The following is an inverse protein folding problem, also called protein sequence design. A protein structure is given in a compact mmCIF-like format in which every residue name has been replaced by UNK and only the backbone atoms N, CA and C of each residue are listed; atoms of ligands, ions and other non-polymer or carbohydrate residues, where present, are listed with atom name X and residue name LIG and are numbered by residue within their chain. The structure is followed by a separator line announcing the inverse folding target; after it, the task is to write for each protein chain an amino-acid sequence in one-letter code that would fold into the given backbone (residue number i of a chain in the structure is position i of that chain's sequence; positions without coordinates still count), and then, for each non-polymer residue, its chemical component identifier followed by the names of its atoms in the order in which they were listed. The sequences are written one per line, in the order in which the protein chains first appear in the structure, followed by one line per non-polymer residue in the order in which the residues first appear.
data_IF_674811545475
#
_entry.id   IF_674811545475
#
_cell.length_a   1.000
_cell.length_b   1.000
_cell.length_c   1.000
_cell.angle_alpha   90.00
_cell.angle_beta   90.00
_cell.angle_gamma   90.00
#
_symmetry.space_group_name_H-M   'P 1'
#
loop_
_entity.id
_entity.type
_entity.pdbx_description
1 polymer ?
#
# COMPACT_ATOMS: atom_id res chain seq x y z
N UNK A 1 5.13 -3.08 -9.94
CA UNK A 1 4.49 -2.28 -9.14
C UNK A 1 4.40 -1.03 -9.06
N UNK A 2 5.40 -0.38 -10.22
CA UNK A 2 4.87 0.94 -10.58
C UNK A 2 3.99 1.55 -11.66
N UNK A 3 3.42 0.57 -12.47
CA UNK A 3 2.76 0.37 -13.38
C UNK A 3 1.28 0.52 -12.36
N UNK A 4 1.07 -0.19 -11.85
CA UNK A 4 -0.34 -0.11 -10.21
C UNK A 4 -0.50 1.09 -9.69
N UNK A 5 0.94 1.62 -9.50
CA UNK A 5 0.99 2.94 -8.76
C UNK A 5 0.69 4.32 -9.76
N UNK A 6 0.80 4.07 -10.54
CA UNK A 6 0.13 4.84 -12.30
C UNK A 6 -1.07 4.69 -12.02
N UNK A 7 -1.84 3.60 -12.43
CA UNK A 7 -3.10 3.13 -12.14
C UNK A 7 -4.02 3.86 -11.17
N UNK A 8 -3.39 3.67 -9.95
CA UNK A 8 -4.08 4.17 -8.57
C UNK A 8 -4.20 5.76 -8.61
N UNK A 9 -3.44 6.69 -9.17
CA UNK A 9 -2.79 7.82 -9.45
C UNK A 9 -3.79 8.42 -10.80
N UNK A 10 -4.06 7.93 -11.58
CA UNK A 10 -4.69 7.62 -12.88
C UNK A 10 -6.37 8.06 -12.46
N UNK A 11 -6.31 7.61 -11.81
CA UNK A 11 -7.49 7.13 -10.85
C UNK A 11 -8.21 8.13 -9.76
N UNK A 12 -7.21 8.54 -9.37
CA UNK A 12 -7.28 9.29 -8.26
C UNK A 12 -8.04 10.50 -9.04
N UNK A 13 -7.14 10.87 -10.17
CA UNK A 13 -7.56 12.36 -10.84
C UNK A 13 -8.69 11.99 -11.56
N UNK A 14 -9.29 11.01 -11.83
CA UNK A 14 -10.49 10.62 -12.67
C UNK A 14 -11.68 11.45 -11.97
N UNK A 15 -12.34 12.63 -13.26
CA UNK A 15 -13.66 12.92 -12.36
C UNK A 15 -14.71 12.10 -12.83
N UNK A 16 -14.84 11.32 -12.48
CA UNK A 16 -16.41 10.39 -13.21
C UNK A 16 -16.44 8.68 -13.04
N UNK A 17 -17.22 8.22 -13.12
CA UNK A 17 -17.63 6.90 -13.05
C UNK A 17 -16.97 5.99 -14.14
N UNK A 18 -17.54 6.66 -15.68
CA UNK A 18 -17.28 6.43 -16.83
C UNK A 18 -15.61 6.25 -17.54
N UNK A 19 -15.21 7.47 -16.96
CA UNK A 19 -13.98 7.70 -16.94
C UNK A 19 -12.59 6.71 -16.31
N UNK A 20 -12.90 6.61 -14.76
CA UNK A 20 -12.28 5.57 -14.20
C UNK A 20 -12.12 4.02 -15.23
N UNK A 21 -13.48 3.56 -15.59
CA UNK A 21 -13.85 2.06 -16.08
C UNK A 21 -13.23 2.25 -16.84
N UNK A 22 -12.78 3.81 -18.35
CA UNK A 22 -11.83 3.76 -19.42
C UNK A 22 -10.84 2.79 -18.52
N UNK A 23 -10.07 3.75 -18.16
CA UNK A 23 -9.10 3.75 -17.53
C UNK A 23 -8.78 2.21 -16.98
N UNK A 24 -9.49 2.00 -16.15
CA UNK A 24 -8.93 0.13 -15.83
C UNK A 24 -9.50 -0.89 -17.12
N UNK A 25 -10.73 -0.44 -18.02
CA UNK A 25 -10.57 -1.09 -19.29
C UNK A 25 -9.01 -1.00 -20.29
N UNK A 26 -8.61 0.43 -20.62
CA UNK A 26 -7.29 0.81 -21.33
C UNK A 26 -6.32 -0.07 -20.86
N UNK A 27 -6.20 -0.30 -19.04
CA UNK A 27 -4.92 -0.90 -18.26
C UNK A 27 -4.97 -2.64 -18.75
N UNK A 28 -6.16 -3.05 -18.83
CA UNK A 28 -6.52 -4.05 -19.19
C UNK A 28 -6.55 -4.69 -20.64
N UNK A 29 -6.11 -3.40 -21.60
CA UNK A 29 -6.80 -4.05 -23.44
C UNK A 29 -5.38 -3.54 -23.92
N UNK A 30 -4.17 -3.11 -23.32
CA UNK A 30 -3.53 -2.11 -23.58
C UNK A 30 -1.72 -3.62 -23.19
N UNK A 31 -2.72 -4.48 -23.14
CA UNK A 31 -2.01 -5.93 -22.84
C UNK A 31 -2.24 -6.76 -24.13
N UNK A 32 -2.13 -6.41 -25.24
CA UNK A 32 -2.74 -7.52 -26.41
C UNK A 32 -1.57 -7.87 -27.20
N UNK A 33 -0.40 -7.82 -26.57
CA UNK A 33 1.07 -8.97 -27.19
C UNK A 33 1.76 -10.17 -25.89
N UNK A 34 1.57 -9.37 -24.55
CA UNK A 34 1.79 -9.96 -23.70
C UNK A 34 0.83 -9.46 -22.38
N UNK A 35 0.06 -9.97 -21.88
CA UNK A 35 -1.19 -9.04 -20.87
C UNK A 35 -0.89 -8.70 -20.04
N UNK A 36 -1.81 -8.20 -18.95
CA UNK A 36 -1.18 -8.42 -18.06
C UNK A 36 -1.53 -9.87 -17.29
N UNK A 37 -0.79 -10.38 -17.30
CA UNK A 37 -0.62 -11.86 -17.25
C UNK A 37 -1.06 -12.57 -15.67
N UNK A 38 -0.73 -11.35 -14.97
CA UNK A 38 -0.78 -11.47 -13.31
C UNK A 38 -2.41 -11.44 -12.98
N UNK A 39 -2.70 -11.81 -11.76
CA UNK A 39 -4.09 -12.60 -11.78
C UNK A 39 -4.99 -11.11 -11.63
N UNK A 40 -6.24 -11.20 -12.21
CA UNK A 40 -7.22 -10.31 -12.50
C UNK A 40 -7.85 -9.99 -10.85
N UNK A 41 -8.12 -11.75 -9.88
CA UNK A 41 -8.61 -11.56 -8.81
C UNK A 41 -7.54 -10.66 -7.69
N UNK A 42 -6.03 -11.05 -8.06
CA UNK A 42 -5.51 -10.06 -6.81
C UNK A 42 -5.45 -8.40 -7.53
N UNK A 43 -5.48 -8.38 -8.69
CA UNK A 43 -5.71 -6.14 -9.06
C UNK A 43 -6.58 -5.95 -8.88
N UNK A 44 -8.21 -6.22 -8.88
CA UNK A 44 -9.10 -6.17 -8.13
C UNK A 44 -9.22 -6.09 -6.65
N UNK A 45 -8.86 -7.10 -5.99
CA UNK A 45 -8.76 -7.42 -4.32
C UNK A 45 -7.88 -5.93 -4.01
N UNK A 46 -7.05 -5.99 -4.58
CA UNK A 46 -5.63 -4.40 -4.37
C UNK A 46 -6.43 -3.00 -4.59
N UNK A 47 -7.15 -3.20 -6.38
CA UNK A 47 -8.07 -1.89 -6.61
C UNK A 47 -9.07 -1.14 -5.39
N UNK A 48 -9.94 -2.41 -4.62
CA UNK A 48 -10.66 -2.46 -3.87
C UNK A 48 -10.87 -3.04 -2.30
N UNK A 49 -10.11 -2.25 -1.98
CA UNK A 49 -9.17 -2.86 -0.17
C UNK A 49 -10.41 -2.55 0.34
N UNK A 50 -11.67 -2.20 0.62
CA UNK A 50 -13.17 -2.12 0.92
C UNK A 50 -14.11 -3.52 1.25
N UNK A 51 -13.89 -4.03 -0.31
CA UNK A 51 -14.72 -5.23 -0.42
C UNK A 51 -13.82 -6.39 -0.53
N UNK A 52 -12.85 -6.22 0.22
CA UNK A 52 -11.44 -7.30 0.63
C UNK A 52 -12.08 -7.61 1.95
N UNK A 53 -12.21 -8.92 2.45
CA UNK A 53 -12.80 -9.62 4.15
C UNK A 53 -11.30 -9.02 4.88
N UNK A 54 -10.16 -8.50 4.22
CA UNK A 54 -9.37 -8.34 5.15
C UNK A 54 -9.15 -7.46 6.14
N UNK A 55 -9.16 -7.79 7.70
CA UNK A 55 -9.24 -6.81 8.63
C UNK A 55 -8.00 -7.12 9.51
N UNK A 56 -6.75 -5.46 9.28
CA UNK A 56 -5.66 -5.72 9.90
C UNK A 56 -5.44 -5.43 11.11
N UNK A 57 -6.83 -4.75 11.55
CA UNK A 57 -6.80 -4.43 12.98
C UNK A 57 -5.76 -3.19 13.74
N UNK A 58 -4.98 -2.56 12.50
CA UNK A 58 -4.16 -2.53 13.14
C UNK A 58 -4.41 -0.19 12.59
N UNK A 59 -4.31 0.50 13.58
CA UNK A 59 -4.36 1.70 13.92
C UNK A 59 -3.17 2.77 13.52
N UNK A 60 -3.36 3.93 13.07
CA UNK A 60 -2.39 4.72 12.77
C UNK A 60 -1.11 4.75 12.96
N UNK A 61 -1.15 5.35 15.07
CA UNK A 61 -0.64 5.07 15.63
C UNK A 61 0.18 4.25 16.21
N UNK A 62 -0.27 2.81 15.81
CA UNK A 62 0.41 1.59 16.25
C UNK A 62 1.01 1.29 14.74
N UNK A 63 1.07 2.39 13.90
CA UNK A 63 1.84 1.63 12.47
C UNK A 63 2.86 2.37 12.38
N UNK A 64 3.09 4.07 12.89
CA UNK A 64 3.92 4.69 13.41
C UNK A 64 5.05 4.34 13.82
N UNK A 65 4.41 3.65 15.24
CA UNK A 65 5.39 2.92 16.18
C UNK A 65 5.77 1.49 15.70
N UNK A 66 5.12 0.70 14.75
CA UNK A 66 6.19 -0.25 14.45
C UNK A 66 6.96 0.60 13.20
N UNK A 67 7.08 1.49 12.72
CA UNK A 67 7.75 1.87 11.70
C UNK A 67 8.71 2.65 12.32
N UNK A 68 8.37 3.13 13.31
CA UNK A 68 9.91 3.76 14.02
C UNK A 68 10.86 3.17 14.53
N UNK A 69 10.56 1.90 15.02
CA UNK A 69 11.31 0.46 15.49
C UNK A 69 12.04 -0.08 14.04
N UNK A 70 10.95 0.04 13.01
CA UNK A 70 11.96 -0.47 11.68
C UNK A 70 12.78 0.54 10.99
N UNK A 71 12.49 2.06 11.60
CA UNK A 71 13.37 2.55 10.42
C UNK A 71 14.26 3.21 11.55
N UNK A 72 14.32 2.75 13.06
CA UNK A 72 15.30 3.21 13.81
C UNK A 72 15.52 4.47 14.56
N UNK A 73 14.06 5.43 14.20
CA UNK A 73 13.60 6.87 14.28
C UNK A 73 12.97 7.21 15.53
N UNK A 74 13.00 8.49 15.95
CA UNK A 74 12.15 8.89 17.09
C UNK A 74 10.94 8.87 16.99
N UNK A 75 10.45 8.38 17.52
CA UNK A 75 8.89 7.59 17.51
C UNK A 75 8.06 9.05 18.09
N UNK A 76 8.26 9.81 18.71
CA UNK A 76 7.97 10.83 19.12
C UNK A 76 7.78 12.28 17.66
N UNK A 77 8.81 11.95 17.29
CA UNK A 77 9.11 13.06 15.88
C UNK A 77 8.10 12.55 14.97
N UNK A 78 7.81 11.06 14.50
CA UNK A 78 6.76 10.39 13.69
C UNK A 78 5.22 10.82 14.53
N UNK A 79 5.08 11.07 15.52
CA UNK A 79 3.90 10.79 16.00
C UNK A 79 3.26 12.51 15.88
N UNK A 80 4.28 13.02 15.83
CA UNK A 80 4.50 15.19 15.49
C UNK A 80 3.44 15.05 14.16
N UNK A 81 4.45 14.48 13.22
CA UNK A 81 4.29 14.39 11.79
C UNK A 81 3.08 14.34 11.74
N UNK A 82 2.74 12.77 12.13
CA UNK A 82 1.02 12.44 12.16
C UNK A 82 0.00 13.14 12.67
N UNK A 83 0.48 13.96 14.03
CA UNK A 83 -0.76 14.43 13.58
C UNK A 83 -1.16 15.92 12.88
N UNK A 84 -0.01 16.35 12.43
CA UNK A 84 0.25 16.83 11.61
C UNK A 84 -0.42 16.70 10.16
N UNK A 85 -0.32 15.49 9.56
CA UNK A 85 -0.56 14.71 8.28
C UNK A 85 -2.09 14.22 7.91
N UNK A 86 -2.78 13.96 6.92
CA UNK A 86 -3.57 13.14 6.80
C UNK A 86 -3.98 12.12 7.26
N UNK A 87 -2.89 10.95 7.13
CA UNK A 87 -2.74 9.66 7.47
C UNK A 87 -0.72 9.59 7.63
N UNK A 88 -1.52 8.47 8.51
CA UNK A 88 -0.26 7.33 8.48
C UNK A 88 0.86 7.05 7.18
N UNK A 89 0.24 6.58 6.02
CA UNK A 89 0.96 6.20 4.99
C UNK A 89 2.12 7.29 4.36
N UNK A 90 1.23 9.00 4.45
CA UNK A 90 2.13 10.47 4.11
C UNK A 90 3.10 10.17 4.65
N UNK A 91 3.12 10.30 5.96
CA UNK A 91 4.30 10.00 7.03
C UNK A 91 5.29 9.80 7.12
N UNK A 92 4.79 7.74 7.47
CA UNK A 92 5.98 6.68 6.68
C UNK A 92 6.60 7.04 5.62
N UNK A 93 6.07 7.64 4.39
CA UNK A 93 6.34 7.52 2.93
C UNK A 93 8.09 8.96 3.01
N UNK A 94 7.21 9.84 3.95
CA UNK A 94 8.18 10.98 4.26
C UNK A 94 9.15 10.53 4.82
N UNK A 95 9.20 10.24 6.16
CA UNK A 95 10.30 9.13 6.71
C UNK A 95 11.22 8.31 6.17
N UNK A 96 10.69 7.49 5.23
CA UNK A 96 11.19 6.68 4.51
C UNK A 96 11.89 7.83 3.35
N UNK A 97 11.55 8.09 2.76
CA UNK A 97 12.15 8.99 1.66
C UNK A 97 13.46 10.38 2.22
N UNK A 98 13.31 10.71 3.59
CA UNK A 98 14.00 11.50 3.81
C UNK A 98 15.82 10.67 3.99
N UNK A 99 15.92 9.73 3.87
CA UNK A 99 17.31 8.78 3.84
C UNK A 99 17.95 8.58 5.22
N UNK A 100 17.82 8.98 5.75
CA UNK A 100 17.97 9.08 6.96
C UNK A 100 17.26 8.02 8.08
N UNK A 101 17.18 7.02 7.25
CA UNK A 101 16.79 5.65 7.89
C UNK A 101 17.63 4.47 7.68
N UNK A 102 18.08 3.54 8.47
CA UNK A 102 18.88 2.42 8.85
C UNK A 102 18.48 1.67 7.51
N UNK A 103 16.97 1.70 6.76
CA UNK A 103 16.80 0.85 5.53
C UNK A 103 16.45 1.91 4.67
N UNK A 104 17.82 1.55 3.18
CA UNK A 104 17.14 2.64 2.01
C UNK A 104 16.27 1.95 1.01
N UNK A 105 15.58 3.20 0.52
CA UNK A 105 14.55 2.90 -0.43
C UNK A 105 15.44 1.99 -1.52
N UNK A 106 14.36 0.88 -1.91
CA UNK A 106 15.24 -0.01 -3.49
C UNK A 106 14.94 1.75 -4.47
N UNK A 107 16.47 1.07 -5.26
CA UNK A 107 16.45 1.87 -6.57
C UNK A 107 15.38 1.34 -7.90
N UNK A 108 14.78 0.48 -7.76
CA UNK A 108 13.78 -0.20 -8.34
C UNK A 108 12.60 -0.96 -8.05
N UNK A 109 11.80 -0.72 -8.29
CA UNK A 109 10.50 -1.90 -7.67
C UNK A 109 10.55 -3.25 -8.03
N UNK A 110 11.24 -4.17 -7.91
CA UNK A 110 10.75 -5.39 -8.00
C UNK A 110 9.57 -6.41 -7.79
N UNK A 111 8.90 -5.48 -6.77
CA UNK A 111 7.64 -6.26 -6.05
C UNK A 111 6.59 -6.66 -7.16
N UNK A 112 5.81 -7.73 -7.26
CA UNK A 112 4.83 -8.07 -8.21
C UNK A 112 3.50 -8.06 -7.10
N UNK A 113 2.64 -7.70 -7.69
CA UNK A 113 1.11 -7.33 -7.08
C UNK A 113 1.06 -9.33 -5.86
N UNK A 114 1.36 -10.53 -6.94
CA UNK A 114 1.42 -11.61 -5.95
C UNK A 114 2.23 -11.28 -4.44
N UNK A 115 3.24 -10.85 -4.67
CA UNK A 115 3.53 -10.57 -3.03
C UNK A 115 3.32 -9.79 -2.57
N UNK A 116 2.59 -8.68 -2.97
CA UNK A 116 1.88 -7.68 -1.97
C UNK A 116 1.05 -8.48 -1.34
N UNK A 117 0.23 -9.32 -2.42
CA UNK A 117 -1.21 -10.05 -1.49
C UNK A 117 -1.10 -11.33 -0.79
N UNK A 118 -0.21 -11.60 -1.07
CA UNK A 118 0.67 -12.42 0.61
C UNK A 118 1.41 -11.74 1.60
N UNK A 119 1.92 -10.89 1.18
CA UNK A 119 1.82 -9.90 2.96
C UNK A 119 0.65 -9.42 3.41
N UNK A 120 -0.30 -8.60 2.38
CA UNK A 120 -1.37 -8.87 3.01
C UNK A 120 -1.95 -9.84 4.07
N UNK A 121 -2.05 -11.14 3.22
CA UNK A 121 -2.83 -12.07 4.44
C UNK A 121 -1.94 -12.78 5.11
N UNK A 122 -0.94 -12.28 5.15
CA UNK A 122 0.44 -12.44 6.21
C UNK A 122 0.20 -11.86 7.51
N UNK A 123 0.30 -10.27 7.24
CA UNK A 123 -0.21 -9.12 8.13
C UNK A 123 -1.65 -9.42 9.03
N UNK A 124 -2.97 -10.02 7.66
CA UNK A 124 -4.09 -10.47 8.79
C UNK A 124 -4.22 -11.69 9.38
N UNK A 125 -3.18 -12.57 9.60
CA UNK A 125 -3.00 -13.34 10.60
C UNK A 125 -2.44 -13.22 11.42
N UNK A 126 -1.59 -12.18 11.37
CA UNK A 126 -0.27 -12.21 12.63
C UNK A 126 -1.46 -11.32 13.46
N UNK A 127 -2.07 -9.98 12.83
CA UNK A 127 -3.27 -9.44 13.80
C UNK A 127 -4.18 -10.31 14.53
N UNK A 128 -4.51 -11.46 14.28
CA UNK A 128 -5.34 -12.75 14.50
C UNK A 128 -5.03 -13.19 15.68
N UNK A 129 -3.67 -13.64 15.68
CA UNK A 129 -2.74 -14.14 16.58
C UNK A 129 -2.47 -12.91 17.78
N UNK A 130 -2.28 -11.70 17.74
CA UNK A 130 -2.15 -10.58 18.22
C UNK A 130 -3.18 -10.17 19.28
N UNK A 131 -4.31 -10.37 18.75
CA UNK A 131 -5.18 -10.12 19.41
C UNK A 131 -5.37 -11.24 20.26
N UNK A 132 -5.62 -12.33 19.71
CA UNK A 132 -5.58 -13.75 21.19
C UNK A 132 -5.04 -13.91 21.78
N UNK A 133 -3.62 -13.13 22.15
CA UNK A 133 -2.65 -12.89 22.84
C UNK A 133 -2.67 -11.86 23.61
N UNK A 134 -4.23 -11.13 23.90
CA UNK A 134 -3.90 -10.04 24.65
C UNK A 134 -5.62 -9.87 25.16
#
# INVERSE_FOLDING_TARGET
MEDFSVLCDQLRMATGHKHRAKIVSDFLKDSDEYGFGGDLNVLFRCLLPKESKLVYNIKDKQLVNLFSQVFERDKDEMLSDLEKAEDAATTIGKFFASGDCAIFPAHKSTLTLQEVSNCFNLTCTLSRDLVDII
#
